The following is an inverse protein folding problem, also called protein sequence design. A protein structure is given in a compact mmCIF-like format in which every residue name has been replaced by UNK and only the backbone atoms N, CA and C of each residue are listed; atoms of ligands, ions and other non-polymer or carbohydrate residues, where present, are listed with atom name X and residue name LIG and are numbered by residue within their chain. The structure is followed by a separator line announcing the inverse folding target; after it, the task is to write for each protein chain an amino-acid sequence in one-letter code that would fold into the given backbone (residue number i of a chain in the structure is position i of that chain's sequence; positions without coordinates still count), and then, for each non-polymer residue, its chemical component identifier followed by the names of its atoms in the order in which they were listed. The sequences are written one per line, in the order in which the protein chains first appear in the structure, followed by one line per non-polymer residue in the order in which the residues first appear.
data_IF_889431303584
#
_entry.id   IF_889431303584
#
_cell.length_a   1.000
_cell.length_b   1.000
_cell.length_c   1.000
_cell.angle_alpha   90.00
_cell.angle_beta   90.00
_cell.angle_gamma   90.00
#
_symmetry.space_group_name_H-M   'P 1'
#
loop_
_entity.id
_entity.type
_entity.pdbx_description
1 polymer ?
#
# COMPACT_ATOMS: atom_id res chain seq x y z
N UNK A 1 9.79 0.58 -36.57
CA UNK A 1 8.75 1.73 -36.11
C UNK A 1 7.36 1.89 -35.77
N UNK A 2 6.80 0.71 -36.12
CA UNK A 2 5.75 0.91 -35.70
C UNK A 2 5.43 0.02 -34.15
N UNK A 3 6.22 -1.02 -33.83
CA UNK A 3 6.63 -1.23 -32.67
C UNK A 3 7.14 -0.62 -31.30
N UNK A 4 7.86 0.16 -32.20
CA UNK A 4 8.57 1.30 -31.36
C UNK A 4 7.77 2.17 -30.93
N UNK A 5 7.18 2.69 -31.48
CA UNK A 5 5.91 3.81 -31.25
C UNK A 5 4.42 2.83 -30.15
N UNK A 6 4.54 1.75 -30.42
CA UNK A 6 3.37 1.17 -29.71
C UNK A 6 4.24 1.28 -28.03
N UNK A 7 5.14 0.79 -28.36
CA UNK A 7 6.31 0.93 -26.61
C UNK A 7 6.37 2.14 -26.08
N UNK A 8 6.69 3.16 -26.35
CA UNK A 8 6.06 4.40 -26.23
C UNK A 8 5.01 5.06 -25.51
N UNK A 9 3.82 4.46 -26.68
CA UNK A 9 2.45 4.88 -26.33
C UNK A 9 2.15 4.16 -24.81
N UNK A 10 2.41 2.65 -24.53
CA UNK A 10 2.29 2.11 -23.74
C UNK A 10 3.09 2.79 -22.27
N UNK A 11 4.12 3.20 -22.63
CA UNK A 11 5.16 3.81 -21.68
C UNK A 11 4.88 5.41 -21.02
N UNK A 12 3.70 5.59 -21.79
CA UNK A 12 3.20 7.27 -21.65
C UNK A 12 1.78 6.71 -21.01
N UNK A 13 1.80 5.84 -21.56
CA UNK A 13 0.37 5.66 -20.77
C UNK A 13 0.23 5.13 -19.00
N UNK A 14 1.13 3.82 -18.98
CA UNK A 14 1.92 3.56 -17.63
C UNK A 14 2.38 4.66 -16.91
N UNK A 15 2.71 5.60 -17.21
CA UNK A 15 3.20 6.76 -16.47
C UNK A 15 2.17 7.55 -16.01
N UNK A 16 1.48 7.77 -16.63
CA UNK A 16 0.22 9.04 -16.09
C UNK A 16 -0.70 8.37 -15.58
N UNK A 17 -0.91 6.43 -15.59
CA UNK A 17 -1.49 6.17 -14.84
C UNK A 17 -1.12 4.70 -13.46
N UNK A 18 -0.92 3.79 -13.74
CA UNK A 18 -0.30 2.92 -12.59
C UNK A 18 1.05 3.75 -11.84
N UNK A 19 2.12 3.90 -13.22
CA UNK A 19 2.90 4.67 -12.24
C UNK A 19 2.82 5.67 -11.05
N UNK A 20 2.13 6.58 -11.04
CA UNK A 20 1.57 6.99 -9.82
C UNK A 20 1.01 6.91 -9.00
N UNK A 21 0.02 6.44 -9.69
CA UNK A 21 -1.55 5.73 -8.57
C UNK A 21 -0.71 4.13 -8.22
N UNK A 22 0.17 3.82 -8.64
CA UNK A 22 0.25 2.52 -7.46
C UNK A 22 1.35 2.73 -6.01
N UNK A 23 1.70 4.06 -6.24
CA UNK A 23 2.06 4.54 -4.82
C UNK A 23 1.41 5.35 -3.94
N UNK A 24 0.48 5.90 -3.98
CA UNK A 24 -0.44 6.65 -3.74
C UNK A 24 -2.00 5.98 -2.92
N UNK A 25 -2.14 4.84 -3.97
CA UNK A 25 -3.37 4.51 -3.82
C UNK A 25 -3.21 3.76 -2.86
N UNK A 26 -1.89 3.09 -2.17
CA UNK A 26 -1.63 1.58 -0.78
C UNK A 26 -2.26 2.95 0.69
N UNK A 27 -1.43 4.45 0.12
CA UNK A 27 -2.08 5.56 1.53
C UNK A 27 -3.08 6.36 1.51
N UNK A 28 -4.20 5.58 0.46
CA UNK A 28 -5.62 6.15 0.49
C UNK A 28 -6.49 5.08 1.02
N UNK A 29 -5.94 4.15 0.30
CA UNK A 29 -7.24 2.72 1.28
C UNK A 29 -6.71 2.13 2.40
N UNK A 30 -5.75 2.49 3.43
CA UNK A 30 -5.49 2.22 4.68
C UNK A 30 -6.08 3.00 5.40
N UNK A 31 -6.74 2.92 6.24
CA UNK A 31 -7.14 3.99 7.61
C UNK A 31 -5.75 4.22 8.62
N UNK A 32 -5.56 5.39 8.89
CA UNK A 32 -4.13 5.95 9.82
C UNK A 32 -3.70 5.16 10.75
N UNK A 33 -4.52 4.53 11.64
CA UNK A 33 -4.28 3.21 12.71
C UNK A 33 -2.91 2.32 12.32
N UNK A 34 -3.22 1.84 10.94
CA UNK A 34 -2.55 0.93 10.06
C UNK A 34 -2.09 0.85 9.24
N UNK A 35 -1.85 2.52 8.74
CA UNK A 35 -1.34 2.87 7.49
C UNK A 35 0.01 2.57 7.29
N UNK A 36 0.69 2.42 8.17
CA UNK A 36 2.02 2.09 7.93
C UNK A 36 2.17 0.66 7.90
N UNK A 37 1.73 -0.31 8.67
CA UNK A 37 1.70 -1.65 8.36
C UNK A 37 1.41 -2.40 7.18
N UNK A 38 0.04 -1.22 6.50
CA UNK A 38 -0.46 -1.75 4.71
C UNK A 38 0.29 -1.78 4.24
N UNK A 39 0.74 -0.48 3.98
CA UNK A 39 1.82 0.55 2.92
C UNK A 39 3.33 -0.55 3.12
N UNK A 40 3.52 -0.71 4.14
CA UNK A 40 4.98 -1.73 4.29
C UNK A 40 4.66 -2.84 3.42
N UNK A 41 3.74 -3.33 3.54
CA UNK A 41 3.42 -4.95 3.34
C UNK A 41 3.01 -4.54 1.96
N UNK A 42 2.52 -3.65 1.36
CA UNK A 42 1.95 -3.65 -0.11
C UNK A 42 3.40 -3.12 -0.80
N UNK A 43 4.18 -2.44 -0.30
CA UNK A 43 6.13 -2.34 -0.43
C UNK A 43 6.53 -3.43 -0.45
N UNK A 44 6.58 -4.08 0.53
CA UNK A 44 7.84 -5.31 0.25
C UNK A 44 7.04 -6.39 -0.69
N UNK A 45 4.97 -6.49 -0.86
CA UNK A 45 4.43 -6.95 -2.01
C UNK A 45 5.28 -6.61 -3.63
N UNK A 46 5.24 -5.56 -3.78
CA UNK A 46 5.92 -4.96 -4.84
C UNK A 46 6.76 -4.92 -5.12
N UNK A 47 8.36 -4.88 -4.58
CA UNK A 47 9.24 -5.55 -4.41
C UNK A 47 9.49 -7.10 -4.85
N UNK A 48 8.73 -7.85 -4.05
CA UNK A 48 8.96 -9.30 -3.96
C UNK A 48 8.49 -9.72 -5.59
N UNK A 49 7.65 -9.12 -5.99
CA UNK A 49 6.62 -9.09 -7.87
C UNK A 49 7.60 -8.95 -8.35
N UNK A 50 8.32 -7.66 -8.22
CA UNK A 50 9.31 -6.76 -8.91
C UNK A 50 10.55 -8.23 -9.11
N UNK A 51 11.04 -8.63 -7.86
CA UNK A 51 12.05 -9.87 -8.19
C UNK A 51 11.72 -11.10 -8.68
N UNK A 52 10.51 -11.46 -8.74
CA UNK A 52 9.75 -12.64 -9.18
C UNK A 52 9.47 -12.35 -10.54
N UNK A 53 9.18 -11.48 -11.35
CA UNK A 53 9.04 -10.71 -12.98
C UNK A 53 10.68 -10.78 -13.30
N UNK A 54 11.77 -10.16 -12.29
CA UNK A 54 12.86 -10.29 -13.16
C UNK A 54 13.86 -11.50 -13.49
N UNK A 55 13.08 -12.17 -12.79
CA UNK A 55 14.35 -13.61 -12.42
C UNK A 55 13.23 -14.67 -13.72
N UNK A 56 12.10 -14.56 -13.60
CA UNK A 56 11.34 -15.32 -14.69
C UNK A 56 11.19 -14.55 -16.38
N UNK A 57 10.97 -13.44 -16.48
CA UNK A 57 11.50 -12.86 -17.92
C UNK A 57 12.25 -13.52 -18.79
N UNK A 58 13.47 -13.52 -17.96
CA UNK A 58 14.75 -13.93 -18.66
C UNK A 58 14.60 -15.32 -19.69
N UNK A 59 14.34 -15.95 -18.57
CA UNK A 59 13.76 -17.63 -19.05
C UNK A 59 12.64 -17.58 -20.09
N UNK A 60 12.01 -17.11 -19.85
CA UNK A 60 10.54 -16.82 -20.86
C UNK A 60 10.70 -16.31 -22.28
N UNK A 61 12.16 -15.44 -22.67
CA UNK A 61 11.81 -14.27 -23.44
C UNK A 61 13.07 -15.52 -24.12
N UNK A 62 13.67 -16.24 -23.67
CA UNK A 62 14.49 -17.10 -24.31
C UNK A 62 14.07 -18.36 -25.05
N UNK A 63 13.00 -18.65 -24.63
CA UNK A 63 11.90 -19.68 -25.28
C UNK A 63 11.03 -19.12 -25.99
N UNK A 64 10.44 -18.04 -25.73
CA UNK A 64 9.44 -17.53 -27.34
C UNK A 64 9.27 -15.78 -26.31
N UNK A 65 10.04 -15.41 -27.28
CA UNK A 65 9.73 -13.57 -27.10
C UNK A 65 8.21 -13.12 -27.50
N UNK A 66 7.59 -13.80 -27.95
CA UNK A 66 5.86 -13.60 -28.39
C UNK A 66 5.08 -13.98 -27.51
N UNK A 67 5.24 -15.09 -26.60
CA UNK A 67 4.68 -15.42 -25.69
C UNK A 67 5.11 -14.72 -24.42
N UNK A 68 6.11 -13.97 -24.15
CA UNK A 68 6.23 -13.55 -23.34
C UNK A 68 5.78 -11.39 -22.97
N UNK A 69 5.28 -11.17 -24.26
CA UNK A 69 4.45 -10.18 -24.71
C UNK A 69 3.10 -10.76 -24.13
N UNK A 70 2.89 -11.77 -24.37
CA UNK A 70 1.62 -11.91 -24.34
C UNK A 70 0.85 -12.21 -23.08
N UNK A 71 1.94 -12.72 -21.84
CA UNK A 71 1.56 -13.13 -20.39
C UNK A 71 1.38 -11.54 -20.30
N UNK A 72 2.22 -10.15 -20.59
CA UNK A 72 2.23 -9.18 -19.80
C UNK A 72 0.63 -8.49 -20.30
N UNK A 73 0.07 -8.29 -21.80
CA UNK A 73 -0.73 -8.06 -21.91
C UNK A 73 -2.15 -8.55 -21.34
N UNK A 74 -2.24 -10.09 -20.95
CA UNK A 74 -3.10 -10.83 -20.37
C UNK A 74 -2.78 -10.08 -18.98
N UNK A 75 -1.55 -9.82 -18.38
CA UNK A 75 -1.17 -9.73 -16.99
C UNK A 75 -2.24 -7.99 -16.81
N UNK A 76 -1.88 -6.82 -18.29
CA UNK A 76 -2.40 -5.64 -17.69
C UNK A 76 -4.04 -5.79 -17.88
N UNK A 77 -4.59 -6.71 -18.55
CA UNK A 77 -5.80 -6.51 -19.06
C UNK A 77 -6.47 -7.55 -17.79
N UNK A 78 -6.02 -8.07 -16.92
CA UNK A 78 -6.44 -8.72 -15.41
C UNK A 78 -6.41 -7.30 -14.30
N UNK A 79 -5.37 -6.35 -14.65
CA UNK A 79 -4.60 -5.45 -13.62
C UNK A 79 -5.97 -4.39 -14.42
N UNK A 80 -6.65 -4.15 -15.19
CA UNK A 80 -7.57 -3.23 -15.51
C UNK A 80 -8.49 -3.40 -15.22
N UNK A 81 -9.14 -5.00 -15.62
CA UNK A 81 -10.42 -5.23 -14.51
C UNK A 81 -10.82 -5.16 -12.94
N UNK A 82 -9.45 -5.50 -12.85
CA UNK A 82 -9.44 -5.49 -11.14
C UNK A 82 -9.76 -3.94 -10.75
N UNK A 83 -8.94 -3.03 -11.65
CA UNK A 83 -8.75 -1.34 -11.21
C UNK A 83 -10.12 -0.99 -11.27
N UNK A 84 -10.69 -1.48 -12.91
CA UNK A 84 -12.71 -0.91 -12.79
C UNK A 84 -13.40 -1.25 -11.99
N UNK A 85 -13.01 -2.75 -11.26
CA UNK A 85 -14.11 -3.37 -10.86
C UNK A 85 -14.05 -3.53 -9.00
N UNK A 86 -12.85 -2.87 -8.40
CA UNK A 86 -12.31 -3.42 -7.40
C UNK A 86 -11.73 -2.37 -6.28
N UNK A 87 -11.20 -1.01 -7.54
CA UNK A 87 -11.16 -0.01 -7.23
C UNK A 87 -12.17 0.84 -7.16
N UNK A 88 -13.17 0.79 -5.82
CA UNK A 88 -14.44 1.74 -5.99
C UNK A 88 -13.51 2.88 -5.68
N UNK A 89 -14.08 4.10 -6.44
CA UNK A 89 -13.62 5.35 -6.62
C UNK A 89 -13.35 6.10 -4.99
N UNK A 90 -12.23 6.20 -4.37
CA UNK A 90 -11.78 6.79 -3.27
C UNK A 90 -12.06 8.58 -3.43
N UNK A 91 -12.55 8.75 -4.16
CA UNK A 91 -12.41 9.85 -4.69
C UNK A 91 -13.76 11.24 -4.34
N UNK A 92 -14.72 10.52 -3.25
CA UNK A 92 -15.96 10.88 -2.86
C UNK A 92 -16.42 10.54 -1.13
N UNK A 93 -15.06 9.87 -0.54
CA UNK A 93 -15.36 9.63 1.29
C UNK A 93 -14.40 10.39 1.63
N UNK A 94 -14.75 11.23 2.45
CA UNK A 94 -13.61 11.91 3.81
C UNK A 94 -12.77 10.94 4.18
N UNK A 95 -11.76 11.32 3.99
CA UNK A 95 -10.73 10.29 5.35
C UNK A 95 -10.83 9.97 6.68
N UNK A 96 -12.00 10.83 6.80
CA UNK A 96 -12.80 10.98 8.19
C UNK A 96 -13.87 9.56 8.20
N UNK A 97 -14.95 9.59 7.31
CA UNK A 97 -15.84 8.41 7.07
C UNK A 97 -15.08 7.16 6.74
N UNK A 98 -14.02 7.31 5.94
CA UNK A 98 -13.65 5.97 5.74
C UNK A 98 -13.30 4.87 7.17
N UNK A 99 -13.20 5.41 8.94
CA UNK A 99 -12.94 4.87 9.71
C UNK A 99 -14.78 4.12 9.90
N UNK A 100 -15.81 4.63 9.31
CA UNK A 100 -17.04 4.37 9.89
C UNK A 100 -17.81 3.07 9.03
N UNK A 101 -17.19 3.02 7.88
CA UNK A 101 -16.83 1.74 6.88
C UNK A 101 -16.17 0.90 7.56
N UNK A 102 -14.98 1.16 8.10
CA UNK A 102 -14.55 -0.45 8.73
C UNK A 102 -14.98 -0.63 10.30
N UNK A 103 -15.80 0.24 10.63
CA UNK A 103 -16.10 0.50 12.32
C UNK A 103 -16.67 -1.08 13.01
N UNK A 104 -16.33 -2.27 12.61
CA UNK A 104 -16.40 -3.49 13.43
C UNK A 104 -15.29 -4.28 13.71
N UNK A 105 -14.30 -3.88 13.57
CA UNK A 105 -13.13 -4.31 14.03
C UNK A 105 -11.63 -4.19 13.85
N UNK A 106 -11.31 -3.09 12.83
CA UNK A 106 -10.01 -2.07 13.05
C UNK A 106 -9.59 -1.06 13.97
N UNK A 107 -10.69 -0.59 14.38
CA UNK A 107 -11.06 0.58 15.27
C UNK A 107 -11.07 0.82 16.40
N UNK A 108 -11.73 -0.79 17.19
CA UNK A 108 -11.88 -0.70 18.35
C UNK A 108 -10.16 -1.06 18.65
N UNK A 109 -9.11 -1.45 17.70
CA UNK A 109 -8.13 -1.77 18.33
C UNK A 109 -6.88 -0.77 18.09
N UNK A 110 -7.52 0.09 17.91
CA UNK A 110 -6.48 0.97 17.59
C UNK A 110 -6.82 2.43 19.03
N UNK A 111 -8.18 2.55 19.40
CA UNK A 111 -8.73 2.80 20.59
C UNK A 111 -7.89 1.81 21.44
N UNK A 112 -8.20 0.73 22.13
CA UNK A 112 -7.64 0.17 22.75
C UNK A 112 -5.97 0.44 22.86
N UNK A 113 -4.74 0.67 21.57
CA UNK A 113 -3.15 0.57 21.63
C UNK A 113 -3.46 1.99 22.16
N UNK A 114 -4.13 2.63 21.69
CA UNK A 114 -3.83 4.74 22.10
C UNK A 114 -4.18 4.94 23.57
N UNK A 115 -5.31 3.79 24.18
CA UNK A 115 -5.50 4.01 25.56
C UNK A 115 -4.65 3.36 26.29
N UNK A 116 -3.79 2.27 26.12
CA UNK A 116 -2.56 1.68 26.19
C UNK A 116 -1.39 2.44 27.06
N UNK A 117 -0.96 2.69 25.46
CA UNK A 117 -0.09 3.89 25.62
C UNK A 117 -0.33 5.54 26.33
N UNK A 118 -0.87 6.07 26.24
CA UNK A 118 -1.85 6.70 26.99
C UNK A 118 -1.78 6.44 28.74
N UNK A 119 -1.83 5.60 29.02
CA UNK A 119 -1.68 4.61 29.75
C UNK A 119 -0.46 4.37 30.70
N UNK A 120 0.17 4.18 29.65
CA UNK A 120 1.58 3.70 30.18
C UNK A 120 2.53 5.22 29.76
N UNK A 121 2.03 6.09 29.28
CA UNK A 121 2.61 7.75 29.35
C UNK A 121 2.73 8.58 30.17
N UNK A 122 1.36 8.41 31.17
CA UNK A 122 0.88 8.91 32.33
C UNK A 122 1.63 8.13 33.55
N UNK A 123 1.47 6.79 33.30
CA UNK A 123 2.15 6.21 34.67
C UNK A 123 4.09 6.38 34.87
N UNK A 124 4.18 6.10 33.59
CA UNK A 124 5.85 6.73 33.48
C UNK A 124 6.01 7.78 33.81
N UNK A 125 5.24 9.28 33.72
CA UNK A 125 5.08 10.70 34.03
C UNK A 125 5.18 10.81 35.89
N UNK A 126 4.09 9.98 36.01
CA UNK A 126 3.65 9.66 37.62
C UNK A 126 5.15 9.01 38.39
N UNK A 127 5.40 8.00 38.14
CA UNK A 127 6.57 7.25 38.38
C UNK A 127 7.96 7.98 38.69
N UNK A 128 8.17 8.97 37.32
CA UNK A 128 9.29 9.99 37.76
C UNK A 128 8.90 11.24 38.33
N UNK A 129 7.77 11.84 38.71
CA UNK A 129 7.77 13.02 39.63
C UNK A 129 7.54 12.42 40.38
N UNK A 130 7.32 11.52 41.22
CA UNK A 130 7.34 10.75 42.50
C UNK A 130 8.85 10.43 42.80
N UNK A 131 9.53 9.42 41.74
CA UNK A 131 10.84 10.03 42.40
C UNK A 131 11.72 10.96 42.28
N UNK A 132 11.54 11.77 41.49
CA UNK A 132 12.09 13.03 41.69
C UNK A 132 11.88 13.75 42.91
N UNK A 133 10.62 13.99 43.34
CA UNK A 133 10.30 14.44 45.06
C UNK A 133 10.84 13.50 46.32
N UNK A 134 11.20 12.22 46.27
CA UNK A 134 12.00 10.93 46.96
C UNK A 134 13.43 11.90 47.08
N UNK A 135 14.24 12.56 46.03
CA UNK A 135 15.64 12.86 45.82
C UNK A 135 16.11 13.92 45.91
N UNK A 136 14.32 14.92 46.49
CA UNK A 136 14.53 16.16 47.07
C UNK A 136 14.71 16.33 48.18
N UNK A 137 14.27 15.26 49.16
CA UNK A 137 14.11 15.18 50.26
C UNK A 137 15.57 14.92 50.95
#
# INVERSE_FOLDING_TARGET
LFLSRCVYLFSAAYGMSYGPIGWVLPTEVFPLSVRSKGVSLSTASNWFNNFLIGLLTPEITEITPSGTFLVFTIACFFGYIWSTYAVREAANISLEEMDEVFSSSAGCEDANLKQQVGYHARHISVVLDAGLMLLAD
#
